data_IF_984211461939
#
_entry.id   IF_984211461939
#
_cell.length_a   1.000
_cell.length_b   1.000
_cell.length_c   1.000
_cell.angle_alpha   90.00
_cell.angle_beta   90.00
_cell.angle_gamma   90.00
#
_symmetry.space_group_name_H-M   'P 1'
#
loop_
_entity.id
_entity.type
_entity.pdbx_description
1 polymer ?
#
# COMPACT_ATOMS: atom_id res chain seq x y z
N UNK A 1 -12.48 11.69 -5.36
CA UNK A 1 -11.17 11.58 -6.12
C UNK A 1 -11.34 12.27 -7.52
N UNK A 2 -10.37 13.53 -7.45
CA UNK A 2 -10.11 13.97 -8.45
C UNK A 2 -9.40 13.20 -9.36
N UNK A 3 -9.36 13.25 -11.04
CA UNK A 3 -9.22 12.33 -11.72
C UNK A 3 -7.46 12.25 -12.60
N UNK A 4 -6.82 12.83 -11.70
CA UNK A 4 -5.44 12.65 -12.43
C UNK A 4 -4.15 12.22 -11.10
N UNK A 5 -4.63 11.47 -9.80
CA UNK A 5 -3.31 11.08 -9.54
C UNK A 5 -2.93 9.78 -10.08
N UNK A 6 -1.97 9.55 -10.30
CA UNK A 6 -0.78 8.36 -10.61
C UNK A 6 -0.90 7.38 -9.90
N UNK A 7 -1.71 6.00 -10.15
CA UNK A 7 -1.87 4.81 -9.54
C UNK A 7 -0.62 3.68 -9.92
N UNK A 8 -0.12 3.21 -9.15
CA UNK A 8 0.38 1.82 -9.62
C UNK A 8 0.22 0.93 -9.16
N UNK A 9 0.42 -0.28 -9.33
CA UNK A 9 -0.55 -1.56 -8.73
C UNK A 9 0.19 -2.76 -8.43
N UNK A 10 0.32 -3.84 -7.67
CA UNK A 10 0.95 -5.34 -7.53
C UNK A 10 0.26 -6.14 -7.24
N UNK A 11 0.37 -7.42 -7.56
CA UNK A 11 0.28 -7.94 -7.37
C UNK A 11 0.75 -8.82 -5.76
N UNK A 12 0.42 -9.28 -4.85
CA UNK A 12 0.73 -9.72 -3.87
C UNK A 12 0.47 -11.56 -3.32
N UNK A 13 0.96 -12.52 -3.36
CA UNK A 13 0.53 -13.51 -3.30
C UNK A 13 0.66 -13.60 -1.41
N UNK A 14 -0.66 -14.28 -1.03
CA UNK A 14 -0.81 -13.65 0.55
C UNK A 14 -1.52 -15.24 0.67
N UNK A 15 -0.75 -15.78 2.07
CA UNK A 15 -1.40 -17.07 2.54
C UNK A 15 -2.01 -16.81 3.83
N UNK A 16 -3.12 -17.48 4.26
CA UNK A 16 -3.74 -17.23 5.53
C UNK A 16 -2.75 -17.70 6.71
N UNK A 17 -2.78 -16.92 7.86
CA UNK A 17 -2.04 -16.44 8.84
C UNK A 17 -0.94 -16.15 8.48
N UNK A 18 -0.69 -15.56 7.39
CA UNK A 18 0.94 -14.92 7.41
C UNK A 18 0.50 -13.20 7.83
N UNK A 19 1.48 -13.29 8.37
CA UNK A 19 1.61 -11.39 8.28
C UNK A 19 2.97 -10.86 7.60
N UNK A 20 2.32 -9.66 6.84
CA UNK A 20 3.49 -9.08 6.10
C UNK A 20 3.09 -7.63 6.37
N UNK A 21 4.41 -6.79 6.38
CA UNK A 21 4.55 -5.11 6.65
C UNK A 21 4.63 -4.90 4.95
N UNK A 22 3.99 -3.76 4.66
CA UNK A 22 4.32 -3.22 3.60
C UNK A 22 4.79 -1.70 3.02
N UNK A 23 5.84 -1.52 3.14
CA UNK A 23 5.95 -0.01 2.93
C UNK A 23 6.44 0.48 1.97
N UNK A 24 5.51 1.65 1.53
CA UNK A 24 6.57 3.08 0.77
C UNK A 24 6.60 3.96 1.50
N UNK A 25 8.04 4.30 0.91
CA UNK A 25 9.32 5.52 0.91
C UNK A 25 8.87 6.29 -0.10
N UNK A 26 8.81 7.55 0.17
CA UNK A 26 9.09 8.45 -1.07
C UNK A 26 9.63 9.61 -0.64
N UNK A 27 10.89 10.45 -1.15
CA UNK A 27 11.06 11.73 -0.84
C UNK A 27 10.24 13.21 -1.78
N UNK A 28 9.35 12.01 -2.56
CA UNK A 28 9.36 13.41 -3.47
C UNK A 28 7.78 13.47 -3.64
N UNK A 29 6.59 12.90 -3.10
CA UNK A 29 5.65 12.74 -2.26
C UNK A 29 4.77 12.15 -1.59
N UNK A 30 3.80 12.94 -0.83
CA UNK A 30 3.34 12.57 0.13
C UNK A 30 2.57 11.01 -0.05
N UNK A 31 2.93 9.85 0.21
CA UNK A 31 3.08 8.66 0.26
C UNK A 31 1.57 7.51 0.42
N UNK A 32 0.76 7.54 -0.43
CA UNK A 32 -0.65 6.58 -0.37
C UNK A 32 -0.83 5.16 -0.50
N UNK A 33 -0.79 4.47 0.22
CA UNK A 33 -0.76 3.10 0.07
C UNK A 33 -2.45 2.39 0.42
N UNK A 34 -2.95 1.58 -0.35
CA UNK A 34 -4.53 0.50 -0.64
C UNK A 34 -3.65 -0.90 -0.68
N UNK A 35 -4.46 -1.22 0.10
CA UNK A 35 -4.61 -3.25 -0.16
C UNK A 35 -6.01 -3.25 -0.27
N UNK A 36 -6.22 -4.37 -0.87
CA UNK A 36 -6.98 -5.02 -1.70
C UNK A 36 -7.00 -6.50 -1.22
N UNK A 37 -8.03 -7.56 -0.88
CA UNK A 37 -7.75 -9.12 -1.03
C UNK A 37 -8.83 -9.60 -0.90
N UNK A 38 -8.57 -11.32 -0.65
CA UNK A 38 -9.57 -11.84 0.06
C UNK A 38 -9.83 -11.77 1.57
N UNK A 39 -10.62 -11.58 1.93
CA UNK A 39 -11.47 -11.48 3.25
C UNK A 39 -11.13 -9.83 4.28
N UNK A 40 -10.62 -9.04 2.98
CA UNK A 40 -10.43 -7.48 3.17
C UNK A 40 -11.77 -7.12 2.59
N UNK A 41 -12.68 -6.16 3.56
CA UNK A 41 -14.39 -5.88 3.26
C UNK A 41 -14.04 -4.24 2.61
N UNK A 42 -12.95 -3.59 3.28
CA UNK A 42 -13.10 -2.47 3.34
C UNK A 42 -11.92 -2.56 2.59
N UNK A 43 -10.92 -1.60 1.90
CA UNK A 43 -9.75 -1.18 1.60
C UNK A 43 -8.97 -1.36 2.59
N UNK A 44 -7.87 -1.60 3.19
CA UNK A 44 -7.05 -1.22 4.38
C UNK A 44 -5.98 0.26 3.78
N UNK A 45 -6.12 1.70 4.32
CA UNK A 45 -5.17 2.81 3.55
C UNK A 45 -4.09 3.20 4.43
N UNK A 46 -3.47 3.48 4.62
CA UNK A 46 -2.08 4.20 5.06
C UNK A 46 -1.53 5.75 4.31
N UNK A 47 -1.63 6.89 4.69
CA UNK A 47 -0.87 7.53 5.02
C UNK A 47 0.39 7.84 5.16
N UNK A 48 0.22 7.86 6.89
CA UNK A 48 1.57 8.68 7.41
C UNK A 48 1.84 7.32 8.89
N UNK A 49 1.79 6.43 8.55
CA UNK A 49 2.22 5.21 9.50
C UNK A 49 3.44 4.96 9.21
N UNK A 50 4.00 4.88 8.18
CA UNK A 50 5.70 4.97 7.95
C UNK A 50 6.63 5.94 8.67
N UNK A 51 5.64 7.15 9.01
CA UNK A 51 6.27 8.41 9.66
C UNK A 51 6.99 9.53 8.56
N UNK A 52 6.53 10.56 8.33
CA UNK A 52 7.01 12.00 7.56
C UNK A 52 5.94 11.42 6.14
N UNK A 53 6.72 11.22 4.95
CA UNK A 53 6.06 11.08 3.67
C UNK A 53 5.82 9.69 3.61
N UNK A 54 5.73 8.95 4.21
CA UNK A 54 5.68 7.40 4.06
C UNK A 54 4.86 6.78 4.57
N UNK A 55 4.31 5.60 4.09
CA UNK A 55 2.87 5.03 4.30
C UNK A 55 3.26 3.23 4.46
N UNK A 56 2.64 2.90 5.41
CA UNK A 56 3.20 1.40 6.08
C UNK A 56 1.65 0.78 6.26
N UNK A 57 1.84 -0.14 5.80
CA UNK A 57 0.18 -1.48 6.25
C UNK A 57 1.29 -2.38 7.03
N UNK A 58 0.80 -2.97 7.60
CA UNK A 58 0.93 -4.45 8.12
C UNK A 58 -0.37 -4.71 8.69
N UNK A 59 -0.11 -6.48 7.77
CA UNK A 59 -1.43 -6.94 7.82
C UNK A 59 -1.13 -8.75 8.06
N UNK A 60 -2.12 -9.04 8.76
CA UNK A 60 -2.29 -10.67 8.93
C UNK A 60 -3.46 -11.37 7.72
N UNK A 61 -2.95 -11.84 7.42
CA UNK A 61 -3.89 -12.30 5.65
C UNK A 61 -4.64 -13.13 6.27
N UNK A 62 -6.35 -13.12 5.91
CA UNK A 62 -7.10 -14.07 6.86
C UNK A 62 -7.14 -15.48 5.78
N UNK A 63 -7.35 -15.20 4.73
CA UNK A 63 -7.25 -16.07 3.58
C UNK A 63 -6.14 -16.07 2.22
N UNK A 64 -5.91 -17.10 2.09
CA UNK A 64 -4.78 -17.47 0.81
C UNK A 64 -5.35 -16.39 -0.32
N UNK A 65 -4.94 -16.50 -1.37
CA UNK A 65 -5.51 -15.37 -2.32
C UNK A 65 -4.22 -14.59 -2.51
N UNK A 66 -4.67 -13.82 -4.05
CA UNK A 66 -4.14 -13.03 -4.36
C UNK A 66 -4.77 -11.48 -4.16
N UNK A 67 -2.99 -10.79 -2.90
CA UNK A 67 -3.55 -9.33 -2.83
C UNK A 67 -3.22 -8.45 -3.60
N UNK A 68 -3.55 -6.81 -3.91
CA UNK A 68 -3.63 -5.90 -4.74
C UNK A 68 -3.40 -4.97 -3.88
N UNK A 69 -1.55 -4.32 -3.73
CA UNK A 69 -1.30 -3.52 -3.42
C UNK A 69 -1.42 -1.99 -4.21
N UNK A 70 -1.64 -0.72 -3.91
CA UNK A 70 -2.11 -0.28 -4.97
C UNK A 70 -0.92 0.99 -4.03
N UNK A 71 -0.39 1.41 -4.78
CA UNK A 71 0.26 2.96 -4.78
C UNK A 71 0.45 3.72 -5.36
N UNK A 72 -0.23 5.31 -4.70
CA UNK A 72 -1.02 6.49 -4.93
C UNK A 72 -0.21 7.65 -4.26
N UNK A 73 -0.19 8.86 -4.30
CA UNK A 73 -0.15 10.09 -3.45
C UNK A 73 -1.27 10.79 -2.85
N UNK A 74 -1.17 11.41 -1.80
CA UNK A 74 -2.50 12.39 -1.19
C UNK A 74 -2.71 13.58 -1.50
N UNK A 75 -1.85 14.23 -2.36
CA UNK A 75 -1.67 15.38 -3.18
C UNK A 75 -2.26 15.13 -4.77
N UNK A 76 -3.34 15.86 -5.45
CA UNK A 76 -3.27 15.17 -6.51
C UNK A 76 -2.90 15.54 -7.46
N UNK A 77 -2.37 14.87 -8.61
CA UNK A 77 -1.12 15.00 -9.45
C UNK A 77 0.33 14.57 -9.34
N UNK A 78 0.69 14.67 -7.61
CA UNK A 78 1.93 14.67 -7.17
C UNK A 78 2.64 13.08 -7.78
N UNK A 79 3.61 13.10 -7.92
CA UNK A 79 4.45 11.92 -8.37
C UNK A 79 6.19 12.30 -8.53
N UNK A 80 7.03 10.95 -8.50
CA UNK A 80 8.14 10.66 -8.25
C UNK A 80 8.59 9.43 -7.61
N UNK A 81 10.37 9.33 -7.72
CA UNK A 81 10.28 8.13 -7.59
C UNK A 81 10.47 7.79 -5.58
N UNK A 82 9.66 6.11 -5.76
CA UNK A 82 9.60 5.43 -4.32
C UNK A 82 10.20 4.64 -4.86
N UNK A 83 10.18 3.79 -3.10
CA UNK A 83 10.54 2.45 -3.09
C UNK A 83 9.10 1.66 -2.11
N UNK A 84 8.65 1.00 -2.81
CA UNK A 84 7.70 -0.46 -2.36
C UNK A 84 8.08 -1.36 -2.01
N UNK A 85 8.59 -1.99 -0.63
CA UNK A 85 8.90 -3.22 -0.29
C UNK A 85 8.42 -3.98 0.72
N UNK A 86 8.32 -5.24 0.85
CA UNK A 86 7.27 -6.31 1.44
C UNK A 86 8.25 -7.27 2.43
N UNK A 87 8.12 -7.08 3.49
CA UNK A 87 8.74 -7.86 4.46
C UNK A 87 7.74 -8.91 5.04
N UNK A 88 8.53 -9.68 5.37
CA UNK A 88 7.58 -10.80 6.87
C UNK A 88 8.50 -10.54 8.27
N UNK A 89 7.87 -10.45 8.91
CA UNK A 89 8.63 -9.96 10.11
C UNK A 89 9.37 -11.41 10.93
#
# INVERSE_FOLDING_TARGET
MDDRTPVQAWALEGRAGQTVSITLESDDFDSYLYLLGPGITAPMSDDDSGGELHARITVTFREAGTYVVVVSSVDAGASGAFRLSVRTP
#
